data_IF_439797764232
#
_entry.id   IF_439797764232
#
_cell.length_a   1.000
_cell.length_b   1.000
_cell.length_c   1.000
_cell.angle_alpha   90.00
_cell.angle_beta   90.00
_cell.angle_gamma   90.00
#
_symmetry.space_group_name_H-M   'P 1'
#
loop_
_entity.id
_entity.type
_entity.pdbx_description
1 polymer ?
#
# COMPACT_ATOMS: atom_id res chain seq x y z
N UNK A 1 1.42 -8.57 23.51
CA UNK A 1 0.32 -8.96 23.28
C UNK A 1 0.54 -9.30 21.50
N UNK A 2 0.37 -9.90 20.76
CA UNK A 2 0.65 -9.79 19.34
C UNK A 2 -0.12 -9.42 18.27
N UNK A 3 0.30 -8.56 17.61
CA UNK A 3 -0.30 -7.76 16.52
C UNK A 3 -1.26 -8.31 15.80
N UNK A 4 -0.86 -9.35 15.56
CA UNK A 4 -1.04 -10.56 14.60
C UNK A 4 -1.48 -9.77 12.89
N UNK A 5 -1.02 -9.19 12.35
CA UNK A 5 -0.73 -8.02 11.23
C UNK A 5 -1.50 -9.20 10.17
N UNK A 6 -0.56 -10.08 9.83
CA UNK A 6 -0.62 -10.87 8.79
C UNK A 6 -1.74 -12.09 8.82
N UNK A 7 -2.62 -11.97 9.74
CA UNK A 7 -3.70 -12.67 9.87
C UNK A 7 -5.28 -12.32 10.00
N UNK A 8 -5.11 -11.36 9.23
CA UNK A 8 -6.44 -10.36 9.11
C UNK A 8 -7.52 -11.54 7.96
N UNK A 9 -6.73 -11.88 6.85
CA UNK A 9 -7.44 -13.09 5.49
C UNK A 9 -7.23 -14.43 6.57
N UNK A 10 -8.20 -15.28 6.02
CA UNK A 10 -8.72 -16.54 6.46
C UNK A 10 -8.03 -17.23 4.93
N UNK A 11 -7.42 -18.65 5.24
CA UNK A 11 -6.86 -19.22 4.54
C UNK A 11 -8.03 -19.48 3.18
N UNK A 12 -7.18 -19.15 2.10
CA UNK A 12 -8.38 -19.88 0.76
C UNK A 12 -9.25 -20.73 0.50
N UNK A 13 -10.72 -20.94 0.25
CA UNK A 13 -11.23 -21.92 0.46
C UNK A 13 -11.84 -22.04 -1.41
N UNK A 14 -11.11 -22.71 -1.75
CA UNK A 14 -11.15 -23.10 -2.97
C UNK A 14 -12.58 -23.81 -4.02
N UNK A 15 -13.50 -22.86 -4.28
CA UNK A 15 -14.60 -23.00 -5.38
C UNK A 15 -14.76 -23.69 -6.59
N UNK A 16 -13.56 -23.34 -7.24
CA UNK A 16 -13.24 -23.87 -8.13
C UNK A 16 -11.03 -24.36 -8.69
N UNK A 17 -11.11 -24.97 -9.28
CA UNK A 17 -9.58 -24.65 -9.52
C UNK A 17 -8.51 -23.52 -9.79
N UNK A 18 -8.91 -22.59 -9.99
CA UNK A 18 -8.76 -21.34 -10.65
C UNK A 18 -9.60 -20.16 -9.66
N UNK A 19 -10.50 -20.53 -8.71
CA UNK A 19 -11.53 -19.45 -8.15
C UNK A 19 -11.25 -19.75 -6.40
N UNK A 20 -11.01 -19.17 -5.66
CA UNK A 20 -11.47 -19.08 -4.11
C UNK A 20 -11.97 -17.94 -3.54
N UNK A 21 -12.35 -18.35 -2.44
CA UNK A 21 -13.12 -17.09 -1.51
C UNK A 21 -12.39 -17.02 -0.34
N UNK A 22 -12.50 -16.13 0.65
CA UNK A 22 -11.88 -16.54 1.84
C UNK A 22 -12.96 -14.71 2.63
N UNK A 23 -12.44 -14.94 4.12
CA UNK A 23 -12.91 -13.94 5.06
C UNK A 23 -11.94 -13.18 5.44
N UNK A 24 -11.95 -11.75 5.60
CA UNK A 24 -10.96 -10.66 5.84
C UNK A 24 -11.48 -10.06 7.24
N UNK A 25 -11.28 -9.92 8.37
CA UNK A 25 -11.70 -9.60 9.73
C UNK A 25 -10.28 -8.70 9.89
N UNK A 26 -10.74 -7.60 9.81
CA UNK A 26 -10.03 -6.47 10.16
C UNK A 26 -9.33 -6.90 11.87
N UNK A 27 -10.67 -7.01 12.42
CA UNK A 27 -10.25 -6.94 14.05
C UNK A 27 -9.40 -7.84 14.08
N UNK A 28 -9.20 -8.66 13.52
CA UNK A 28 -7.81 -9.81 14.02
C UNK A 28 -6.58 -9.12 14.31
N UNK A 29 -6.10 -7.69 13.65
CA UNK A 29 -5.12 -7.11 13.97
C UNK A 29 -5.18 -6.28 15.86
N UNK A 30 -4.57 -6.87 16.24
CA UNK A 30 -5.06 -5.21 17.46
C UNK A 30 -5.28 -4.16 17.61
N UNK A 31 -4.33 -3.47 16.60
CA UNK A 31 -4.37 -2.23 16.46
C UNK A 31 -5.11 -1.48 14.74
N UNK A 32 -6.13 -2.14 14.98
CA UNK A 32 -6.65 -1.83 13.75
C UNK A 32 -7.93 -0.59 13.58
N UNK A 33 -7.83 -0.13 14.87
CA UNK A 33 -8.62 1.26 14.81
C UNK A 33 -7.87 2.51 15.15
N UNK A 34 -6.29 2.04 15.20
CA UNK A 34 -5.31 2.99 14.66
C UNK A 34 -5.02 3.26 12.98
N UNK A 35 -5.76 2.47 12.27
CA UNK A 35 -4.85 2.56 10.35
C UNK A 35 -6.26 2.82 9.73
N UNK A 36 -6.63 3.83 8.48
CA UNK A 36 -7.24 3.28 8.19
C UNK A 36 -7.83 2.07 7.37
N UNK A 37 -9.42 2.10 7.33
CA UNK A 37 -10.03 0.84 6.61
C UNK A 37 -9.32 0.19 5.56
N UNK A 38 -9.80 1.29 4.35
CA UNK A 38 -8.95 0.93 3.20
C UNK A 38 -7.64 0.26 3.76
N UNK A 39 -6.58 0.51 3.97
CA UNK A 39 -4.83 0.45 3.87
C UNK A 39 -5.25 -1.54 4.16
N UNK A 40 -6.25 -1.54 5.79
CA UNK A 40 -6.41 -2.92 6.67
C UNK A 40 -6.98 -3.80 5.19
N UNK A 41 -7.88 -3.10 4.76
CA UNK A 41 -8.43 -4.01 3.78
C UNK A 41 -7.67 -4.52 2.37
N UNK A 42 -6.86 -3.23 2.21
CA UNK A 42 -5.92 -3.28 0.98
C UNK A 42 -4.86 -4.69 1.28
N UNK A 43 -4.61 -4.69 2.44
CA UNK A 43 -3.86 -5.97 3.50
C UNK A 43 -4.51 -7.47 3.28
N UNK A 44 -5.60 -7.33 3.82
CA UNK A 44 -6.28 -8.60 3.73
C UNK A 44 -6.55 -8.95 2.12
N UNK A 45 -6.87 -8.22 0.90
CA UNK A 45 -6.61 -8.08 -0.11
C UNK A 45 -5.05 -8.71 -0.38
N UNK A 46 -4.19 -8.54 -0.16
CA UNK A 46 -2.59 -8.79 -0.43
C UNK A 46 -2.74 -10.12 -0.07
N UNK A 47 -2.77 -10.24 1.32
CA UNK A 47 -2.59 -11.63 2.02
C UNK A 47 -3.69 -12.52 0.99
N UNK A 48 -4.86 -12.51 0.91
CA UNK A 48 -5.76 -13.35 0.13
C UNK A 48 -5.37 -13.71 -1.35
N UNK A 49 -4.80 -12.22 -1.70
CA UNK A 49 -3.50 -12.71 -3.06
C UNK A 49 -2.64 -13.28 -3.18
N UNK A 50 -1.47 -13.33 -2.19
CA UNK A 50 -0.57 -14.24 -1.95
C UNK A 50 -0.74 -15.62 -1.61
N UNK A 51 -1.65 -15.72 -0.95
CA UNK A 51 -2.09 -17.01 -0.59
C UNK A 51 -2.78 -17.67 -1.08
N UNK A 52 -3.69 -17.53 -1.98
CA UNK A 52 -4.04 -18.04 -3.43
C UNK A 52 -3.11 -18.20 -4.66
N UNK A 53 -2.45 -17.00 -4.76
CA UNK A 53 -1.26 -17.41 -5.96
C UNK A 53 -0.32 -18.00 -5.70
N UNK A 54 0.01 -18.63 -4.21
CA UNK A 54 0.60 -19.99 -4.36
C UNK A 54 0.47 -21.43 -4.67
N UNK A 55 -0.78 -21.26 -5.15
CA UNK A 55 -1.31 -22.39 -5.48
C UNK A 55 -0.91 -22.96 -7.05
N UNK A 56 -0.60 -21.62 -8.03
CA UNK A 56 -0.39 -21.80 -9.40
C UNK A 56 1.26 -21.32 -9.78
N UNK A 57 1.86 -20.43 -8.59
CA UNK A 57 3.18 -20.52 -8.64
C UNK A 57 3.93 -21.25 -8.42
N UNK A 58 4.93 -22.18 -8.80
CA UNK A 58 5.98 -22.94 -8.56
C UNK A 58 6.09 -22.94 -7.17
N UNK A 59 6.13 -24.40 -6.55
CA UNK A 59 6.39 -24.56 -5.25
C UNK A 59 7.56 -24.13 -4.40
N UNK A 60 8.11 -22.98 -3.97
CA UNK A 60 8.76 -22.72 -3.15
C UNK A 60 9.33 -23.86 -1.87
N UNK A 61 10.18 -24.53 -3.23
CA UNK A 61 10.95 -25.81 -2.04
C UNK A 61 12.14 -25.64 -0.96
N UNK A 62 12.45 -24.12 -1.14
CA UNK A 62 13.80 -23.62 -0.41
C UNK A 62 13.31 -22.30 0.53
N UNK A 63 13.21 -22.52 1.92
CA UNK A 63 12.83 -21.35 3.50
C UNK A 63 13.37 -20.54 2.81
N UNK A 64 14.27 -19.57 1.88
CA UNK A 64 14.76 -18.74 1.04
C UNK A 64 13.54 -17.90 0.55
N UNK A 65 12.51 -18.32 -0.50
CA UNK A 65 11.71 -17.89 -1.23
C UNK A 65 10.47 -17.35 -0.57
N UNK A 66 9.57 -16.35 -1.08
CA UNK A 66 8.56 -16.25 -0.90
C UNK A 66 7.73 -15.39 -1.53
N UNK A 67 6.19 -15.57 -1.63
CA UNK A 67 5.51 -15.19 -2.67
C UNK A 67 5.12 -13.94 -2.04
N UNK A 68 5.24 -12.71 -2.89
CA UNK A 68 5.07 -11.55 -1.76
C UNK A 68 3.77 -10.89 -3.41
N UNK A 69 3.16 -9.47 -2.98
CA UNK A 69 2.87 -8.38 -3.75
C UNK A 69 3.67 -8.03 -4.45
N UNK A 70 3.61 -7.71 -5.80
CA UNK A 70 4.60 -6.74 -6.09
C UNK A 70 3.89 -5.60 -7.47
N UNK A 71 2.78 -5.70 -7.12
CA UNK A 71 1.38 -4.33 -7.30
C UNK A 71 0.56 -5.11 -7.10
N UNK A 72 -0.45 -3.77 -7.51
CA UNK A 72 -1.83 -3.46 -7.10
C UNK A 72 -2.35 -2.94 -8.97
N UNK A 73 -3.36 -3.38 -8.89
CA UNK A 73 -3.96 -2.32 -10.33
C UNK A 73 -5.72 -2.34 -10.17
N UNK A 74 -5.90 -1.42 -10.87
CA UNK A 74 -7.57 -0.84 -10.29
C UNK A 74 -8.33 -1.13 -9.22
N UNK A 75 -7.63 -1.10 -7.94
CA UNK A 75 -7.77 -0.70 -6.68
C UNK A 75 -8.96 0.46 -6.49
N UNK A 76 -10.57 0.12 -6.64
CA UNK A 76 -11.08 0.77 -6.46
C UNK A 76 -12.61 0.99 -5.25
N UNK A 77 -12.51 1.46 -4.15
CA UNK A 77 -13.55 1.42 -3.26
C UNK A 77 -14.63 2.24 -4.05
N UNK A 78 -15.84 1.46 -4.09
CA UNK A 78 -17.63 2.31 -4.20
C UNK A 78 -18.31 1.76 -3.14
N UNK A 79 -17.92 1.98 -2.34
CA UNK A 79 -19.38 2.43 -0.90
C UNK A 79 -18.26 2.45 0.61
N UNK A 80 -18.97 3.16 1.47
CA UNK A 80 -18.62 2.62 2.89
C UNK A 80 -18.23 1.52 2.87
N UNK A 81 -16.84 1.57 3.47
CA UNK A 81 -16.45 0.08 3.99
C UNK A 81 -17.13 -0.44 5.45
N UNK A 82 -17.28 0.27 6.55
CA UNK A 82 -17.92 0.40 7.60
C UNK A 82 -16.84 -1.04 8.48
N UNK A 83 -17.25 -1.55 9.90
CA UNK A 83 -16.78 -2.68 10.18
C UNK A 83 -17.12 -4.40 9.24
N UNK A 84 -16.28 -5.10 9.70
CA UNK A 84 -16.24 -6.21 8.40
C UNK A 84 -17.07 -7.56 9.93
N UNK A 85 -16.94 -8.88 9.74
CA UNK A 85 -16.27 -9.09 8.38
C UNK A 85 -16.78 -8.95 7.11
N UNK A 86 -15.81 -9.37 6.08
CA UNK A 86 -15.27 -8.96 4.65
C UNK A 86 -15.54 -10.29 4.15
N UNK A 87 -16.75 -10.72 2.99
CA UNK A 87 -16.14 -11.51 2.14
C UNK A 87 -15.12 -11.12 0.85
N UNK A 88 -14.25 -11.55 0.67
CA UNK A 88 -12.86 -11.69 -0.43
C UNK A 88 -13.18 -12.72 -1.79
N UNK A 89 -13.53 -12.75 -2.33
CA UNK A 89 -13.67 -13.51 -3.77
C UNK A 89 -12.72 -13.16 -5.01
N UNK A 90 -12.41 -14.50 -5.36
CA UNK A 90 -11.29 -13.75 -6.46
C UNK A 90 -10.81 -15.07 -7.81
N UNK A 91 -10.34 -14.70 -8.59
CA UNK A 91 -9.91 -15.85 -9.58
C UNK A 91 -8.41 -15.38 -9.89
N UNK A 92 -7.54 -16.70 -10.27
CA UNK A 92 -6.05 -16.91 -10.16
C UNK A 92 -5.65 -17.18 -11.48
N UNK A 93 -4.56 -16.08 -12.13
CA UNK A 93 -4.05 -16.63 -13.38
C UNK A 93 -2.63 -16.56 -13.07
N UNK A 94 -1.85 -17.31 -14.06
CA UNK A 94 -0.19 -17.49 -14.30
C UNK A 94 -0.04 -16.74 -15.57
N UNK A 95 0.79 -15.47 -15.38
CA UNK A 95 1.68 -14.92 -16.09
C UNK A 95 3.10 -14.97 -16.26
N UNK A 96 4.03 -16.34 -17.11
CA UNK A 96 5.36 -16.78 -16.73
C UNK A 96 5.78 -17.28 -15.00
N UNK A 97 6.52 -16.14 -14.61
CA UNK A 97 6.79 -16.14 -13.08
C UNK A 97 6.06 -15.34 -12.31
N UNK A 98 4.93 -14.87 -13.11
CA UNK A 98 3.74 -14.05 -11.72
C UNK A 98 2.49 -14.54 -11.79
N UNK A 99 1.76 -14.61 -10.60
CA UNK A 99 0.43 -14.54 -10.74
C UNK A 99 -0.44 -13.64 -10.66
N UNK A 100 -1.34 -13.39 -10.97
CA UNK A 100 -2.62 -12.51 -10.91
C UNK A 100 -4.29 -12.69 -10.40
N UNK A 101 -4.49 -12.38 -9.40
CA UNK A 101 -5.57 -12.44 -8.49
C UNK A 101 -6.39 -11.20 -8.96
N UNK A 102 -7.31 -11.34 -9.66
CA UNK A 102 -8.67 -10.43 -9.86
C UNK A 102 -9.29 -10.69 -8.49
N UNK A 103 -9.73 -9.65 -7.75
CA UNK A 103 -10.40 -9.49 -6.11
C UNK A 103 -11.57 -8.28 -6.41
N UNK A 104 -12.73 -9.46 -5.70
CA UNK A 104 -13.77 -8.65 -5.02
C UNK A 104 -14.04 -8.84 -3.61
N UNK A 105 -14.37 -7.46 -3.13
CA UNK A 105 -14.76 -7.56 -1.43
C UNK A 105 -16.19 -7.12 -1.70
N UNK A 106 -16.72 -7.67 -0.60
CA UNK A 106 -18.16 -7.50 0.16
C UNK A 106 -18.28 -7.37 1.34
N UNK A 107 -20.06 -7.02 2.33
CA UNK A 107 -19.76 -7.40 3.24
C UNK A 107 -20.01 -8.75 3.48
N UNK A 108 -19.93 -9.85 4.28
CA UNK A 108 -20.70 -10.68 4.62
C UNK A 108 -22.04 -10.30 5.56
N UNK A 109 -23.22 -10.61 4.64
CA UNK A 109 -23.90 -10.99 4.93
C UNK A 109 -25.57 -11.79 4.62
N UNK A 110 -26.14 -12.29 4.73
CA UNK A 110 -27.30 -13.34 4.51
C UNK A 110 -27.91 -12.14 2.86
N UNK A 111 -27.51 -12.91 1.88
CA UNK A 111 -28.12 -12.19 0.31
C UNK A 111 -27.02 -10.75 -0.20
N UNK A 112 -27.24 -10.79 -1.41
CA UNK A 112 -26.72 -9.57 -2.32
C UNK A 112 -25.94 -8.52 -1.80
N UNK A 113 -24.82 -8.34 -1.05
CA UNK A 113 -24.56 -7.22 -1.09
C UNK A 113 -23.76 -6.42 -1.92
N UNK A 114 -23.41 -5.20 -2.27
CA UNK A 114 -23.15 -5.02 -3.36
C UNK A 114 -21.47 -4.77 -3.33
N UNK A 115 -20.62 -4.63 -4.00
CA UNK A 115 -18.86 -4.35 -3.98
C UNK A 115 -18.41 -3.24 -3.41
N UNK A 116 -17.75 -3.74 -2.39
CA UNK A 116 -17.40 -2.75 -1.57
C UNK A 116 -15.95 -1.71 -2.31
N UNK A 117 -14.82 -3.01 -2.76
CA UNK A 117 -13.83 -3.31 -3.03
C UNK A 117 -13.31 -3.78 -4.20
N UNK A 118 -12.58 -4.11 -5.35
CA UNK A 118 -12.29 -4.11 -6.04
C UNK A 118 -10.74 -4.17 -6.69
N UNK A 119 -9.75 -5.28 -7.29
CA UNK A 119 -8.21 -5.09 -7.05
C UNK A 119 -7.91 -6.02 -8.08
N UNK A 120 -6.65 -5.98 -8.73
CA UNK A 120 -5.76 -6.62 -9.35
C UNK A 120 -4.92 -6.82 -8.85
N UNK A 121 -4.31 -7.91 -7.81
CA UNK A 121 -3.00 -8.34 -7.20
C UNK A 121 -2.04 -9.08 -7.71
N UNK A 122 -0.76 -8.50 -8.64
CA UNK A 122 0.09 -8.68 -9.07
C UNK A 122 1.05 -9.56 -7.93
N UNK A 123 1.05 -10.91 -7.84
CA UNK A 123 2.40 -11.92 -6.87
C UNK A 123 3.33 -12.43 -7.39
N UNK A 124 4.79 -12.43 -6.96
CA UNK A 124 5.89 -13.89 -7.56
C UNK A 124 6.31 -14.03 -6.35
N UNK A 125 6.99 -14.79 -6.81
CA UNK A 125 8.40 -15.67 -5.89
C UNK A 125 9.08 -14.52 -6.13
N UNK A 126 9.71 -14.28 -5.05
CA UNK A 126 10.67 -12.95 -4.14
C UNK A 126 11.69 -14.07 -3.80
N UNK A 127 12.76 -13.99 -3.84
CA UNK A 127 14.13 -14.46 -2.59
C UNK A 127 14.07 -13.45 -1.41
N UNK A 128 14.33 -14.83 -0.42
CA UNK A 128 14.62 -13.41 0.92
C UNK A 128 15.67 -12.79 0.94
N UNK A 129 16.83 -12.68 0.07
CA UNK A 129 17.67 -11.78 -0.36
C UNK A 129 17.17 -10.75 -0.83
N UNK A 130 16.45 -10.72 -1.89
CA UNK A 130 15.89 -9.53 -2.52
C UNK A 130 14.97 -8.51 -1.55
N UNK A 131 14.28 -9.37 -0.43
CA UNK A 131 14.19 -8.48 0.29
C UNK A 131 14.93 -8.09 1.50
N UNK A 132 16.02 -8.85 1.58
CA UNK A 132 17.19 -8.63 2.61
C UNK A 132 18.54 -8.04 1.28
N UNK A 133 18.67 -7.04 1.31
CA UNK A 133 20.07 -6.22 0.37
C UNK A 133 20.72 -5.98 1.84
N UNK A 134 20.92 -7.02 2.54
CA UNK A 134 21.79 -7.19 3.78
C UNK A 134 21.73 -6.13 4.36
N UNK A 135 20.95 -5.21 5.10
CA UNK A 135 20.40 -4.54 6.34
C UNK A 135 19.75 -5.16 6.82
N UNK A 136 20.26 -5.68 8.20
CA UNK A 136 19.72 -6.19 9.61
C UNK A 136 18.95 -4.76 9.87
N UNK A 137 17.57 -4.42 9.41
CA UNK A 137 16.87 -3.53 10.07
C UNK A 137 16.45 -4.36 11.28
N UNK A 138 17.32 -4.50 12.44
CA UNK A 138 16.88 -4.65 13.56
C UNK A 138 16.93 -2.93 14.42
N UNK A 139 15.86 -2.15 15.13
CA UNK A 139 16.18 -0.93 15.58
C UNK A 139 17.49 -0.65 16.33
N UNK A 140 18.36 -1.58 16.70
CA UNK A 140 19.56 -1.85 17.61
C UNK A 140 20.40 -0.81 16.95
N UNK A 141 20.64 -1.48 15.10
CA UNK A 141 21.40 -0.87 14.04
C UNK A 141 20.95 1.04 13.53
N UNK A 142 19.74 1.18 13.63
CA UNK A 142 19.35 2.93 13.62
C UNK A 142 19.33 3.75 14.42
N UNK A 143 19.90 4.99 14.20
CA UNK A 143 20.00 5.78 15.39
C UNK A 143 18.95 6.34 15.66
N UNK A 144 18.66 6.79 17.16
CA UNK A 144 17.28 7.11 17.86
C UNK A 144 16.99 8.46 17.06
N UNK A 145 15.94 7.76 16.78
CA UNK A 145 15.51 8.92 15.11
C UNK A 145 14.44 9.73 16.63
N UNK A 146 13.97 10.90 16.82
CA UNK A 146 13.65 11.95 17.80
C UNK A 146 12.19 11.91 17.20
N UNK A 147 11.17 10.83 17.72
CA UNK A 147 10.03 10.87 17.34
C UNK A 147 9.15 11.68 18.28
N UNK A 148 8.16 12.29 18.16
CA UNK A 148 7.58 13.26 18.69
C UNK A 148 5.91 12.28 18.91
N UNK A 149 5.63 12.41 20.29
CA UNK A 149 4.07 11.83 20.46
C UNK A 149 3.15 11.85 19.27
N UNK A 150 2.91 12.96 18.43
CA UNK A 150 1.79 13.04 17.52
C UNK A 150 2.32 12.49 16.04
N UNK A 151 3.53 11.74 15.72
CA UNK A 151 4.18 11.45 14.82
C UNK A 151 3.38 10.55 14.63
N UNK A 152 3.10 9.54 13.03
CA UNK A 152 2.21 8.76 12.69
C UNK A 152 3.52 7.44 13.72
N UNK A 153 2.86 5.99 13.85
CA UNK A 153 2.95 5.53 14.35
C UNK A 153 4.01 4.70 13.51
N UNK A 154 3.85 4.55 12.02
CA UNK A 154 4.66 3.69 11.28
C UNK A 154 5.72 4.86 10.22
N UNK A 155 5.22 6.06 9.88
CA UNK A 155 5.58 7.11 9.03
C UNK A 155 6.01 8.47 9.78
N UNK A 156 6.85 9.33 9.04
CA UNK A 156 7.00 10.57 9.85
C UNK A 156 7.85 11.26 8.53
N UNK A 157 7.08 12.45 8.36
CA UNK A 157 7.75 13.14 7.42
C UNK A 157 9.04 14.25 7.47
N UNK A 158 9.86 14.19 6.71
CA UNK A 158 10.99 14.61 7.10
C UNK A 158 11.36 15.79 6.11
N UNK A 159 10.52 16.29 5.25
CA UNK A 159 10.00 16.87 4.31
C UNK A 159 8.75 17.15 4.02
N UNK A 160 7.91 18.18 4.65
CA UNK A 160 6.37 17.90 4.36
C UNK A 160 6.38 18.89 2.58
N UNK A 161 5.39 18.33 1.86
CA UNK A 161 5.19 19.12 0.73
C UNK A 161 5.16 20.74 0.93
N UNK A 162 6.48 21.30 0.15
CA UNK A 162 6.78 22.81 -0.04
C UNK A 162 6.11 23.41 -1.27
N UNK A 163 6.91 24.22 -2.18
CA UNK A 163 6.34 24.86 -3.19
C UNK A 163 6.64 23.89 -4.36
N UNK A 164 7.29 22.46 -3.95
CA UNK A 164 7.76 21.31 -4.72
C UNK A 164 6.40 20.55 -4.71
N UNK A 165 6.18 19.55 -6.07
CA UNK A 165 5.51 18.44 -5.97
C UNK A 165 5.85 16.88 -5.42
N UNK A 166 7.23 17.67 -4.22
CA UNK A 166 7.43 16.08 -4.03
C UNK A 166 7.85 16.57 -2.00
N UNK A 167 7.67 15.42 -0.96
CA UNK A 167 7.76 14.96 0.23
C UNK A 167 8.72 14.16 0.59
N UNK A 168 9.83 14.35 2.09
CA UNK A 168 10.24 13.32 2.08
C UNK A 168 9.63 12.66 3.31
N UNK A 169 10.08 11.56 3.96
CA UNK A 169 9.16 10.81 4.77
C UNK A 169 10.12 9.28 5.28
N UNK A 170 10.46 9.06 6.40
CA UNK A 170 10.82 7.74 7.33
C UNK A 170 10.05 6.73 7.77
N UNK A 171 10.54 5.43 7.46
CA UNK A 171 10.01 4.50 8.57
C UNK A 171 10.16 4.74 9.92
N UNK A 172 9.43 4.99 11.22
CA UNK A 172 9.90 4.61 12.39
C UNK A 172 10.43 2.87 12.51
N UNK A 173 11.65 2.67 13.31
CA UNK A 173 11.98 1.44 13.22
C UNK A 173 11.42 0.88 14.41
N UNK A 174 10.74 1.59 15.33
CA UNK A 174 10.53 1.05 17.20
C UNK A 174 9.22 0.60 16.62
N UNK A 175 8.33 0.84 15.44
CA UNK A 175 6.98 0.18 15.29
C UNK A 175 6.78 -0.97 15.47
N UNK A 176 6.27 -1.50 17.04
CA UNK A 176 5.53 -2.67 16.74
C UNK A 176 5.62 -3.67 15.93
N UNK A 177 4.21 -2.99 14.44
CA UNK A 177 4.27 -3.57 13.51
C UNK A 177 5.53 -4.30 12.96
N UNK A 178 6.11 -3.52 12.34
CA UNK A 178 7.81 -4.23 11.73
C UNK A 178 7.73 -5.49 12.51
N UNK A 179 8.52 -5.62 13.78
CA UNK A 179 8.28 -7.00 14.21
C UNK A 179 7.50 -7.95 13.50
N UNK A 180 6.37 -8.13 13.18
CA UNK A 180 5.54 -8.81 12.35
C UNK A 180 5.73 -8.84 10.66
N UNK A 181 6.26 -7.69 10.47
CA UNK A 181 6.26 -7.70 9.00
C UNK A 181 7.53 -7.44 8.31
N UNK A 182 8.70 -8.36 8.34
CA UNK A 182 8.19 -9.79 8.81
C UNK A 182 9.22 -9.52 10.00
N UNK A 183 9.29 -11.06 10.56
CA UNK A 183 10.15 -11.48 11.78
C UNK A 183 11.80 -11.65 11.24
N UNK A 184 12.60 -11.08 11.79
CA UNK A 184 14.10 -11.25 11.09
C UNK A 184 14.22 -10.22 9.77
N UNK A 185 13.05 -9.31 9.38
CA UNK A 185 13.41 -8.04 8.53
C UNK A 185 12.17 -7.62 8.73
N UNK A 186 12.49 -6.36 9.15
CA UNK A 186 11.22 -5.37 9.08
C UNK A 186 11.21 -4.33 7.69
N UNK A 187 9.83 -4.71 7.86
CA UNK A 187 9.46 -4.02 5.86
C UNK A 187 8.08 -3.64 6.52
N UNK A 188 8.07 -1.74 5.74
CA UNK A 188 6.42 -1.04 6.41
C UNK A 188 5.58 -1.83 4.86
N UNK A 189 4.66 -2.10 5.49
CA UNK A 189 3.51 -3.29 4.83
C UNK A 189 2.89 -2.26 3.32
N UNK A 190 3.18 -2.62 1.74
CA UNK A 190 3.09 -1.74 0.89
C UNK A 190 1.39 -0.87 0.51
N UNK A 191 0.95 -2.23 1.67
CA UNK A 191 -0.69 -1.84 1.94
C UNK A 191 -1.14 -0.07 2.69
N UNK A 192 0.10 -0.14 3.68
CA UNK A 192 0.24 1.05 4.42
C UNK A 192 1.09 2.20 3.50
N UNK A 193 2.33 1.61 3.26
CA UNK A 193 2.89 2.75 2.13
C UNK A 193 2.14 3.90 1.08
N UNK A 194 1.04 2.58 0.78
CA UNK A 194 0.04 3.51 -0.06
C UNK A 194 -0.91 4.66 0.19
N UNK A 195 -1.37 3.86 1.46
CA UNK A 195 -2.53 4.57 1.50
C UNK A 195 -1.47 5.95 2.67
N UNK A 196 -0.07 5.94 3.27
CA UNK A 196 0.38 7.12 3.24
C UNK A 196 0.68 8.15 2.52
N UNK A 197 1.28 7.52 1.30
CA UNK A 197 1.53 8.72 0.57
C UNK A 197 0.05 8.86 -0.75
N UNK A 198 -1.19 8.08 -0.36
CA UNK A 198 -2.17 8.63 -1.32
C UNK A 198 -2.81 10.11 -0.28
N UNK A 199 -3.17 9.60 1.55
CA UNK A 199 -3.21 10.47 2.17
C UNK A 199 -2.40 12.08 1.96
N UNK A 200 -0.83 11.98 1.86
CA UNK A 200 -0.13 12.91 1.53
C UNK A 200 -0.62 13.71 0.33
N UNK A 201 -0.67 13.29 -1.03
CA UNK A 201 -1.45 13.58 -2.09
C UNK A 201 -2.24 14.01 -1.85
N UNK A 202 -3.49 13.26 -1.46
CA UNK A 202 -5.24 13.91 -0.94
C UNK A 202 -4.82 15.12 -0.24
N UNK A 203 -4.23 15.31 0.84
CA UNK A 203 -3.84 16.70 1.54
C UNK A 203 -3.52 17.58 1.25
N UNK A 204 -2.11 17.24 0.14
CA UNK A 204 -2.17 18.44 -1.17
C UNK A 204 -2.37 19.38 -2.11
N UNK A 205 -3.55 17.55 -2.70
CA UNK A 205 -4.72 18.88 -3.22
C UNK A 205 -5.99 19.17 -2.83
N UNK A 206 -6.03 18.74 -1.45
CA UNK A 206 -7.31 19.63 -0.73
C UNK A 206 -8.41 18.31 -1.27
N UNK A 207 -8.39 17.45 -1.13
CA UNK A 207 -9.24 16.24 -1.68
C UNK A 207 -9.14 15.18 -0.24
N UNK A 208 -8.99 15.34 0.98
CA UNK A 208 -9.06 14.76 1.99
C UNK A 208 -10.75 13.65 2.33
N UNK A 209 -10.47 12.76 2.78
CA UNK A 209 -11.83 12.19 2.35
C UNK A 209 -12.25 11.07 1.74
N UNK A 210 -11.68 11.58 -0.04
CA UNK A 210 -11.86 11.05 -1.10
C UNK A 210 -11.34 9.40 -0.89
N UNK A 211 -11.92 8.49 -1.07
CA UNK A 211 -11.65 7.26 -1.25
C UNK A 211 -10.43 6.76 -1.99
N UNK A 212 -10.23 5.94 -1.39
CA UNK A 212 -8.57 4.97 -2.23
C UNK A 212 -8.90 4.68 -3.36
N UNK A 213 -7.90 5.40 -4.80
CA UNK A 213 -8.20 4.88 -5.77
C UNK A 213 -6.84 4.43 -6.77
N UNK A 214 -6.04 3.50 -6.85
CA UNK A 214 -5.15 3.02 -7.59
C UNK A 214 -5.16 2.67 -9.00
N UNK A 215 -5.01 3.07 -10.34
CA UNK A 215 -4.90 2.08 -11.38
C UNK A 215 -3.82 1.38 -11.43
N UNK A 216 -2.69 1.87 -11.28
CA UNK A 216 -1.50 0.79 -11.45
C UNK A 216 -0.57 1.35 -10.22
N UNK A 217 0.18 0.48 -9.19
CA UNK A 217 1.17 0.63 -7.69
C UNK A 217 1.70 -0.44 -8.46
N UNK A 218 3.21 -0.32 -8.26
CA UNK A 218 4.33 -1.33 -8.03
C UNK A 218 5.19 -1.25 -7.02
N UNK A 219 5.26 -2.79 -6.39
CA UNK A 219 6.41 -2.73 -5.42
C UNK A 219 7.63 -3.26 -6.07
N UNK A 220 8.52 -2.26 -5.85
CA UNK A 220 9.28 -2.33 -6.95
C UNK A 220 11.02 -2.90 -5.72
N UNK A 221 11.28 -2.32 -4.45
CA UNK A 221 11.54 -2.57 -3.43
C UNK A 221 10.98 -2.51 -2.12
N UNK A 222 11.75 -3.30 -0.98
CA UNK A 222 11.43 -2.95 0.21
C UNK A 222 11.27 -1.40 0.73
N UNK A 223 10.20 -1.05 1.61
CA UNK A 223 10.10 0.29 2.50
C UNK A 223 10.81 0.02 3.74
N UNK A 224 11.70 0.07 4.29
CA UNK A 224 12.56 -0.20 5.36
C UNK A 224 12.79 1.26 6.34
N UNK A 225 13.47 0.88 7.52
CA UNK A 225 13.62 1.76 8.45
C UNK A 225 15.25 2.22 7.91
N UNK A 226 15.61 3.47 8.75
CA UNK A 226 16.98 3.78 8.52
C UNK A 226 16.85 4.45 7.40
N UNK A 227 16.08 4.62 6.19
CA UNK A 227 16.38 5.25 4.89
C UNK A 227 15.43 6.52 4.90
N UNK A 228 15.48 7.80 4.15
CA UNK A 228 15.16 8.64 4.14
C UNK A 228 14.84 8.71 2.24
N UNK A 229 13.68 8.26 2.63
CA UNK A 229 12.56 7.87 1.00
C UNK A 229 12.44 9.66 0.72
N UNK A 230 12.13 10.11 -0.47
CA UNK A 230 11.65 10.99 -0.99
C UNK A 230 10.31 10.46 -2.11
N UNK A 231 8.88 10.69 -1.67
CA UNK A 231 7.65 10.86 -2.63
C UNK A 231 8.01 11.89 -3.86
N UNK A 232 7.76 11.68 -5.11
CA UNK A 232 7.96 12.99 -6.17
C UNK A 232 6.47 12.61 -7.04
N UNK A 233 5.70 13.79 -7.08
CA UNK A 233 4.65 13.65 -7.61
C UNK A 233 4.34 14.38 -8.98
N UNK A 234 3.41 13.77 -10.18
CA UNK A 234 3.34 14.40 -11.24
C UNK A 234 2.10 14.33 -11.34
N UNK A 235 1.37 15.59 -11.63
CA UNK A 235 -0.33 15.23 -12.81
C UNK A 235 0.02 14.31 -14.10
N UNK A 236 -0.11 13.73 -14.27
CA UNK A 236 -0.64 12.93 -16.08
C UNK A 236 -1.30 13.28 -16.73
N UNK A 237 -1.13 14.70 -17.19
CA UNK A 237 -1.79 15.64 -17.99
C UNK A 237 -2.07 15.54 -19.38
N UNK A 238 -2.24 14.00 -19.76
CA UNK A 238 -2.72 13.74 -20.66
C UNK A 238 -3.14 12.44 -20.91
N UNK A 239 -4.87 12.07 -21.04
CA UNK A 239 -5.69 11.08 -21.55
C UNK A 239 -7.19 11.84 -21.47
N UNK A 240 -7.44 13.13 -21.13
CA UNK A 240 -8.54 13.21 -20.70
C UNK A 240 -9.05 13.09 -19.77
N UNK A 241 -8.48 12.27 -18.89
CA UNK A 241 -9.06 11.77 -17.34
C UNK A 241 -8.54 12.63 -16.48
N UNK A 242 -8.60 13.95 -15.89
CA UNK A 242 -8.41 14.93 -15.34
C UNK A 242 -8.27 14.12 -13.44
N UNK A 243 -7.48 14.48 -12.63
CA UNK A 243 -7.34 13.83 -10.96
C UNK A 243 -6.44 12.63 -11.17
N UNK A 244 -5.26 12.63 -12.37
CA UNK A 244 -4.73 11.06 -12.30
C UNK A 244 -3.13 12.02 -12.20
N UNK A 245 -2.50 11.37 -11.04
CA UNK A 245 -1.01 11.96 -10.56
C UNK A 245 -0.16 10.56 -10.17
N UNK A 246 1.05 10.55 -10.85
CA UNK A 246 1.99 9.53 -10.81
C UNK A 246 2.85 9.88 -9.90
N UNK A 247 2.87 8.81 -9.11
CA UNK A 247 4.00 8.97 -7.81
C UNK A 247 4.86 8.25 -7.99
N UNK A 248 6.23 8.40 -7.62
CA UNK A 248 7.25 7.12 -7.46
C UNK A 248 8.03 8.01 -6.14
N UNK A 249 8.79 7.01 -5.35
CA UNK A 249 9.05 6.89 -4.38
C UNK A 249 10.26 6.30 -4.49
N UNK A 250 11.31 6.89 -4.14
CA UNK A 250 12.78 6.82 -4.13
C UNK A 250 13.54 7.15 -2.77
N UNK A 251 14.74 6.51 -2.92
CA UNK A 251 15.93 7.04 -1.65
C UNK A 251 16.49 7.92 -2.18
N UNK A 252 17.53 8.46 -1.28
CA UNK A 252 18.69 9.39 -1.78
C UNK A 252 19.76 8.64 -2.70
N UNK A 253 19.73 7.27 -2.75
CA UNK A 253 21.20 6.96 -3.23
C UNK A 253 20.11 6.32 -5.18
N UNK A 254 19.16 7.18 -5.35
CA UNK A 254 18.41 7.05 -6.86
C UNK A 254 17.56 5.40 -6.89
N UNK A 255 17.48 4.87 -6.11
CA UNK A 255 16.43 3.35 -6.06
C UNK A 255 15.09 3.82 -6.05
N UNK A 256 14.51 3.14 -6.89
CA UNK A 256 13.10 3.20 -6.91
C UNK A 256 12.61 2.14 -5.81
N UNK A 257 11.51 2.70 -5.06
CA UNK A 257 11.22 1.42 -4.05
C UNK A 257 9.61 1.07 -4.25
N UNK A 258 8.96 1.98 -5.00
CA UNK A 258 7.31 2.37 -5.00
C UNK A 258 7.39 2.92 -6.08
N UNK A 259 6.13 3.07 -6.83
CA UNK A 259 5.27 3.91 -8.06
C UNK A 259 4.15 3.43 -8.41
N UNK A 260 3.49 4.78 -9.06
CA UNK A 260 2.28 4.22 -9.21
C UNK A 260 1.57 5.45 -9.91
N UNK A 261 0.01 5.29 -10.18
CA UNK A 261 -0.64 5.80 -10.66
C UNK A 261 -2.52 5.91 -9.36
N UNK A 262 -1.96 7.57 -8.82
CA UNK A 262 -3.23 7.47 -7.97
C UNK A 262 -4.78 8.71 -9.28
N UNK A 263 -5.82 8.27 -9.07
CA UNK A 263 -7.02 8.61 -9.24
C UNK A 263 -7.71 9.26 -8.56
N UNK A 264 -7.49 10.46 -8.14
CA UNK A 264 -8.91 11.35 -7.41
C UNK A 264 -9.87 12.25 -8.52
N UNK A 265 -11.07 11.95 -7.93
CA UNK A 265 -12.23 11.99 -8.76
C UNK A 265 -12.69 13.45 -8.09
N UNK A 266 -13.67 13.63 -8.88
CA UNK A 266 -13.85 15.25 -8.21
C UNK A 266 -12.72 16.64 -8.77
N UNK A 267 -11.83 16.07 -8.80
CA UNK A 267 -10.80 17.37 -9.37
C UNK A 267 -11.25 18.35 -10.19
N UNK A 268 -11.23 19.76 -9.96
CA UNK A 268 -11.40 20.60 -11.03
C UNK A 268 -10.20 20.20 -12.22
N UNK A 269 -10.29 20.89 -13.72
CA UNK A 269 -9.45 20.68 -14.67
C UNK A 269 -8.51 21.35 -14.62
N UNK A 270 -7.19 21.19 -14.12
CA UNK A 270 -6.32 21.89 -13.93
C UNK A 270 -6.11 22.34 -12.43
N UNK A 271 -5.39 22.03 -11.68
CA UNK A 271 -4.87 22.56 -10.57
C UNK A 271 -3.97 23.67 -11.04
N UNK A 272 -4.16 24.70 -11.10
CA UNK A 272 -3.42 26.38 -10.81
C UNK A 272 -2.66 25.67 -10.08
N UNK A 273 -0.92 26.02 -10.19
CA UNK A 273 0.44 25.74 -9.90
C UNK A 273 -0.04 27.20 -8.76
N UNK A 274 0.67 26.74 -7.56
CA UNK A 274 0.54 27.12 -6.07
C UNK A 274 1.07 28.83 -6.79
N UNK A 275 -0.46 29.78 -6.68
CA UNK A 275 0.01 31.14 -6.86
C UNK A 275 1.30 32.19 -6.38
N UNK A 276 1.93 32.19 -7.07
CA UNK A 276 3.18 32.97 -7.07
C UNK A 276 2.72 34.18 -6.83
N UNK A 277 2.94 34.88 -5.15
CA UNK A 277 2.76 36.39 -5.31
C UNK A 277 3.89 36.78 -5.67
N UNK A 278 3.21 37.37 -6.41
CA UNK A 278 4.03 38.52 -7.28
C UNK A 278 4.34 40.02 -6.36
N UNK A 279 5.71 39.79 -5.97
CA UNK A 279 6.05 40.98 -5.01
C UNK A 279 5.85 41.77 -6.01
N UNK A 280 5.38 43.08 -5.86
CA UNK A 280 5.12 44.44 -6.18
C UNK A 280 6.45 44.42 -6.10
N UNK A 281 7.59 45.02 -7.46
CA UNK A 281 8.49 45.84 -7.38
C UNK A 281 7.98 47.29 -7.18
N UNK A 282 7.28 48.39 -5.98
CA UNK A 282 7.27 49.34 -5.91
C UNK A 282 8.45 50.24 -6.50
N UNK A 283 9.01 51.06 -6.92
CA UNK A 283 10.33 51.70 -7.56
C UNK A 283 10.12 53.23 -6.23
#
# INVERSE_FOLDING_TARGET
MALNFLDMCSLPVHTSPYRACAEIDVKRFSNWRDLPMSALLTEGINQFAVRFARTVLPKVMEGRLRVLPVGIRNLATHGELGLGPFLVEGDVSQFGPTARVRITVRKMAAQATPILMEAEVAAAVAGAAAVADGTTAHADGVPPLQWQVNDDPLFRLTAPFGQLDRYGFQVNPGCPLLEEHFPGFAVAPGSLVLAFVWEQVARRLGVRGNALRIDDARFVRPVTPGIDYLCTLRELAADGKPGRYRFVLGSASGDVHTQGVFHFAGLPVGLAAPHGETAEVAA
#
